data_IF_997291931691
#
_entry.id   IF_997291931691
#
_cell.length_a   1.000
_cell.length_b   1.000
_cell.length_c   1.000
_cell.angle_alpha   90.00
_cell.angle_beta   90.00
_cell.angle_gamma   90.00
#
_symmetry.space_group_name_H-M   'P 1'
#
loop_
_entity.id
_entity.type
_entity.pdbx_description
1 polymer ?
#
# COMPACT_ATOMS: atom_id res chain seq x y z
N UNK A 1 -4.66 -27.48 11.77
CA UNK A 1 -4.78 -25.95 10.63
C UNK A 1 -5.56 -25.83 9.72
N UNK A 2 -6.20 -25.01 9.37
CA UNK A 2 -7.49 -24.92 8.35
C UNK A 2 -7.00 -24.54 7.07
N UNK A 3 -6.42 -25.36 6.35
CA UNK A 3 -6.31 -25.06 4.80
C UNK A 3 -6.82 -24.60 4.15
N UNK A 4 -8.02 -24.27 4.33
CA UNK A 4 -8.84 -23.41 3.58
C UNK A 4 -8.57 -21.72 3.97
N UNK A 5 -8.15 -21.51 5.02
CA UNK A 5 -7.76 -20.19 5.64
C UNK A 5 -6.38 -19.90 4.89
N UNK A 6 -5.59 -20.91 5.03
CA UNK A 6 -3.93 -20.70 4.26
C UNK A 6 -4.19 -20.41 2.53
N UNK A 7 -5.25 -20.99 2.25
CA UNK A 7 -5.15 -21.21 0.67
C UNK A 7 -5.61 -19.50 0.15
N UNK A 8 -6.59 -18.90 1.03
CA UNK A 8 -7.35 -17.89 0.92
C UNK A 8 -5.97 -16.22 1.12
N UNK A 9 -5.43 -17.04 2.16
CA UNK A 9 -4.36 -15.77 2.47
C UNK A 9 -2.94 -16.16 1.11
N UNK A 10 -2.47 -16.86 0.77
CA UNK A 10 -1.49 -17.64 -0.01
C UNK A 10 -2.11 -16.71 -1.15
N UNK A 11 -3.20 -16.87 -2.16
CA UNK A 11 -4.10 -15.77 -3.08
C UNK A 11 -3.98 -14.35 -2.59
N UNK A 12 -4.22 -14.06 -1.61
CA UNK A 12 -4.35 -12.78 -1.29
C UNK A 12 -3.21 -12.18 -1.42
N UNK A 13 -1.62 -12.94 -0.73
CA UNK A 13 -0.35 -12.79 -1.34
C UNK A 13 0.02 -12.06 -2.52
N UNK A 14 -0.54 -13.32 -3.42
CA UNK A 14 -0.16 -13.42 -5.06
C UNK A 14 -0.68 -11.82 -5.62
N UNK A 15 -2.01 -11.70 -4.53
CA UNK A 15 -2.74 -10.66 -5.71
C UNK A 15 -2.42 -8.84 -5.05
N UNK A 16 -2.19 -9.13 -3.59
CA UNK A 16 -1.31 -7.69 -3.37
C UNK A 16 0.24 -7.45 -4.10
N UNK A 17 0.81 -8.59 -4.37
CA UNK A 17 2.07 -8.22 -5.04
C UNK A 17 2.08 -8.19 -6.49
N UNK A 18 0.86 -8.70 -6.86
CA UNK A 18 0.54 -8.35 -8.31
C UNK A 18 1.28 -6.84 -8.77
N UNK A 19 1.48 -6.64 -9.71
CA UNK A 19 2.13 -5.03 -10.56
C UNK A 19 2.10 -5.50 -12.00
N UNK A 20 0.87 -3.79 -12.26
CA UNK A 20 0.86 -4.12 -13.54
C UNK A 20 1.71 -3.57 -14.80
N UNK A 21 1.75 -4.21 -15.89
CA UNK A 21 2.81 -4.08 -16.85
C UNK A 21 2.89 -2.92 -17.32
N UNK A 22 1.71 -2.22 -17.64
CA UNK A 22 1.99 -0.95 -18.47
C UNK A 22 2.76 -0.91 -19.92
N UNK A 23 2.47 -1.93 -20.00
CA UNK A 23 2.68 -2.13 -21.49
C UNK A 23 1.75 -2.90 -22.43
N UNK A 24 1.81 -2.68 -23.63
CA UNK A 24 0.98 -2.70 -24.68
C UNK A 24 0.56 -4.54 -24.86
N UNK A 25 0.09 -5.22 -25.35
CA UNK A 25 -0.40 -6.74 -25.38
C UNK A 25 0.31 -6.57 -26.71
N UNK A 26 1.45 -7.86 -26.73
CA UNK A 26 1.73 -8.41 -27.89
C UNK A 26 0.16 -8.61 -28.84
N UNK A 27 0.51 -8.25 -30.22
CA UNK A 27 -0.04 -8.10 -31.18
C UNK A 27 0.17 -9.84 -31.98
N UNK A 28 -0.62 -10.24 -32.25
CA UNK A 28 -0.44 -11.51 -33.14
C UNK A 28 -0.90 -11.16 -34.32
N UNK A 29 0.40 -11.06 -35.39
CA UNK A 29 0.28 -10.26 -36.62
C UNK A 29 -0.79 -11.32 -37.68
N UNK A 30 -1.41 -12.37 -37.02
CA UNK A 30 -1.81 -13.55 -38.29
C UNK A 30 -3.49 -13.29 -37.66
N UNK A 31 -4.10 -12.65 -36.80
CA UNK A 31 -5.20 -12.40 -36.22
C UNK A 31 -5.55 -10.83 -37.35
N UNK A 32 -7.25 -10.86 -37.45
CA UNK A 32 -7.35 -9.77 -38.13
C UNK A 32 -7.99 -8.08 -36.71
N UNK A 33 -7.72 -8.90 -35.71
CA UNK A 33 -8.16 -7.95 -34.42
C UNK A 33 -6.71 -7.63 -33.85
N UNK A 34 -6.41 -6.02 -34.14
CA UNK A 34 -5.18 -5.92 -33.29
C UNK A 34 -5.01 -6.01 -32.06
N UNK A 35 -4.85 -6.54 -31.23
CA UNK A 35 -4.90 -7.12 -29.48
C UNK A 35 -4.29 -5.71 -28.88
N UNK A 36 -2.91 -4.92 -29.15
CA UNK A 36 -3.06 -4.05 -28.59
C UNK A 36 -3.66 -2.96 -28.42
N UNK A 37 -4.87 -2.84 -29.16
CA UNK A 37 -5.81 -2.37 -28.97
C UNK A 37 -7.15 -2.37 -27.76
N UNK A 38 -6.99 -3.29 -27.21
CA UNK A 38 -7.11 -3.75 -25.65
C UNK A 38 -5.91 -4.05 -24.79
N UNK A 39 -4.86 -3.06 -25.02
CA UNK A 39 -3.95 -2.98 -23.69
C UNK A 39 -4.79 -2.62 -22.64
N UNK A 40 -3.80 -2.99 -21.38
CA UNK A 40 -4.25 -1.92 -20.54
C UNK A 40 -3.93 -0.78 -20.11
N UNK A 41 -4.83 0.22 -19.99
CA UNK A 41 -4.50 1.58 -19.40
C UNK A 41 -3.96 1.62 -18.40
N UNK A 42 -2.34 2.06 -18.00
CA UNK A 42 -2.19 2.66 -16.94
C UNK A 42 -2.85 2.94 -15.33
N UNK A 43 -2.85 2.14 -14.74
CA UNK A 43 -3.66 2.70 -13.50
C UNK A 43 -3.37 3.57 -12.90
N UNK A 44 -4.47 4.73 -13.07
CA UNK A 44 -3.85 6.37 -12.43
C UNK A 44 -4.64 6.80 -11.06
N UNK A 45 -4.71 5.33 -10.28
CA UNK A 45 -5.13 5.59 -8.65
C UNK A 45 -6.74 6.84 -8.84
N UNK A 46 -7.45 7.37 -9.82
CA UNK A 46 -8.45 7.75 -9.55
C UNK A 46 -9.89 6.85 -9.62
N UNK A 47 -9.84 5.49 -10.01
CA UNK A 47 -10.96 4.48 -9.32
C UNK A 47 -9.72 3.72 -8.26
N UNK A 48 -10.54 3.53 -6.99
CA UNK A 48 -10.25 2.92 -5.76
C UNK A 48 -10.10 1.55 -5.99
N UNK A 49 -9.87 0.88 -7.28
CA UNK A 49 -9.93 -0.35 -7.60
C UNK A 49 -8.35 -0.88 -7.41
N UNK A 50 -8.00 -1.35 -6.57
CA UNK A 50 -6.94 -2.51 -7.11
C UNK A 50 -6.46 -3.37 -8.10
N UNK A 51 -7.45 -3.35 -9.11
CA UNK A 51 -7.47 -3.89 -9.95
C UNK A 51 -8.28 -3.48 -11.02
N UNK A 52 -8.28 -3.78 -12.34
CA UNK A 52 -8.77 -3.19 -13.87
C UNK A 52 -9.32 -4.63 -14.13
N UNK A 53 -9.48 -4.48 -15.73
CA UNK A 53 -10.62 -4.70 -16.69
C UNK A 53 -9.70 -5.53 -17.25
N UNK A 54 -8.69 -5.85 -17.49
CA UNK A 54 -7.73 -5.71 -18.47
C UNK A 54 -6.78 -6.77 -18.08
N UNK A 55 -6.13 -6.29 -16.88
CA UNK A 55 -5.29 -7.46 -16.30
C UNK A 55 -5.54 -7.71 -14.88
N UNK A 56 -6.60 -7.38 -14.65
CA UNK A 56 -7.22 -7.67 -13.05
C UNK A 56 -5.97 -6.42 -12.22
N UNK A 57 -5.23 -7.99 -11.31
CA UNK A 57 -4.90 -6.98 -9.80
C UNK A 57 -3.04 -6.97 -10.83
N UNK A 58 -2.96 -7.50 -12.38
CA UNK A 58 -2.08 -7.15 -12.73
C UNK A 58 -0.89 -8.85 -12.53
N UNK A 59 0.24 -8.47 -13.18
CA UNK A 59 1.50 -9.55 -13.74
C UNK A 59 1.74 -9.64 -11.85
N UNK A 60 1.97 -11.57 -11.59
CA UNK A 60 2.54 -12.15 -10.26
C UNK A 60 4.03 -11.40 -10.49
N UNK A 61 4.28 -10.93 -9.30
CA UNK A 61 5.66 -11.05 -8.66
C UNK A 61 6.08 -11.56 -7.54
N UNK A 62 6.91 -13.11 -8.05
CA UNK A 62 6.28 -14.72 -7.60
C UNK A 62 7.65 -13.89 -6.31
N UNK A 63 8.79 -13.43 -6.47
CA UNK A 63 10.14 -12.82 -5.70
C UNK A 63 9.46 -12.14 -4.26
N UNK A 64 8.44 -11.45 -5.07
CA UNK A 64 7.80 -10.39 -3.92
C UNK A 64 6.48 -11.23 -2.75
N UNK A 65 6.24 -11.70 -3.19
CA UNK A 65 5.25 -12.91 -2.73
C UNK A 65 5.96 -13.79 -1.67
N UNK A 66 7.33 -14.40 -1.89
CA UNK A 66 7.81 -15.20 -1.20
C UNK A 66 8.49 -14.48 -0.31
N UNK A 67 8.99 -13.45 -0.71
CA UNK A 67 9.48 -11.99 0.17
C UNK A 67 8.31 -11.47 1.58
N UNK A 68 7.24 -11.62 1.15
CA UNK A 68 5.94 -11.16 1.92
C UNK A 68 5.47 -12.29 2.94
N UNK A 69 5.65 -13.78 2.08
CA UNK A 69 5.78 -14.89 3.36
C UNK A 69 6.87 -15.30 4.51
N UNK A 70 7.87 -14.42 3.82
CA UNK A 70 9.49 -15.02 4.62
C UNK A 70 10.09 -13.84 5.25
N UNK A 71 9.76 -12.89 5.09
CA UNK A 71 10.38 -11.37 5.59
C UNK A 71 9.54 -10.78 6.10
N UNK A 72 10.55 -9.91 7.32
CA UNK A 72 9.77 -8.83 8.12
C UNK A 72 10.72 -7.58 7.90
N UNK A 73 9.66 -6.35 8.27
CA UNK A 73 10.47 -5.37 8.58
C UNK A 73 10.14 -4.97 10.56
N UNK A 74 10.97 -4.62 10.53
CA UNK A 74 10.46 -4.06 12.21
C UNK A 74 10.73 -2.64 11.94
N UNK A 75 9.53 -1.68 13.08
CA UNK A 75 9.30 -0.55 13.07
C UNK A 75 10.55 0.58 13.74
N UNK A 76 10.75 1.21 13.50
CA UNK A 76 11.95 2.11 13.52
C UNK A 76 13.31 1.60 13.19
N UNK A 77 13.23 0.75 11.94
CA UNK A 77 14.29 0.42 11.15
C UNK A 77 14.55 1.09 9.65
N UNK A 78 15.26 1.68 9.47
CA UNK A 78 15.15 1.90 7.82
C UNK A 78 15.66 0.76 6.94
N UNK A 79 14.46 0.42 5.59
CA UNK A 79 14.59 -0.48 4.83
C UNK A 79 15.38 -0.08 3.50
N UNK A 80 16.26 0.17 2.46
CA UNK A 80 16.99 0.43 1.79
C UNK A 80 16.18 -0.57 0.58
N UNK A 81 16.11 -0.07 -0.31
CA UNK A 81 15.96 -1.31 -1.73
C UNK A 81 15.82 -0.48 -3.28
N UNK A 82 15.81 -0.93 -4.51
CA UNK A 82 15.66 -0.29 -5.65
C UNK A 82 14.52 -1.18 -6.26
N UNK A 83 13.55 -0.42 -6.73
CA UNK A 83 12.33 -1.06 -8.09
C UNK A 83 12.87 -0.34 -9.37
N UNK A 84 12.61 -1.41 -10.12
CA UNK A 84 12.43 -0.73 -11.52
C UNK A 84 11.37 -0.81 -12.12
N UNK A 85 10.26 -0.06 -12.87
CA UNK A 85 8.92 -0.55 -13.77
C UNK A 85 9.25 -1.65 -14.86
N UNK A 86 7.89 -1.91 -14.77
CA UNK A 86 8.05 -3.04 -15.64
C UNK A 86 7.95 -2.73 -17.26
N UNK A 87 7.75 -1.26 -18.08
CA UNK A 87 8.17 -0.85 -19.35
C UNK A 87 9.42 -0.92 -19.40
N UNK A 88 10.15 -0.75 -18.29
CA UNK A 88 11.61 -0.34 -18.62
C UNK A 88 12.23 -1.87 -18.70
N UNK A 89 12.19 -2.75 -17.44
CA UNK A 89 12.49 -4.03 -17.56
C UNK A 89 11.63 -5.02 -17.27
N UNK A 90 10.62 -5.99 -18.02
CA UNK A 90 9.83 -6.52 -17.35
C UNK A 90 9.94 -7.92 -16.65
N UNK A 91 11.44 -7.94 -16.20
CA UNK A 91 11.82 -9.18 -15.83
C UNK A 91 12.90 -8.51 -14.37
N UNK A 92 12.42 -7.14 -14.28
CA UNK A 92 12.72 -6.48 -13.16
C UNK A 92 12.52 -6.83 -11.66
N UNK A 93 12.76 -6.06 -10.44
CA UNK A 93 12.45 -6.02 -9.47
C UNK A 93 11.22 -5.27 -9.59
N UNK A 94 9.84 -5.46 -9.49
CA UNK A 94 8.69 -4.27 -9.47
C UNK A 94 7.90 -4.08 -8.11
N UNK A 95 8.35 -4.83 -7.44
CA UNK A 95 7.29 -4.62 -6.47
C UNK A 95 8.50 -5.28 -4.75
N UNK A 96 8.47 -4.84 -3.88
CA UNK A 96 8.76 -4.78 -2.60
C UNK A 96 7.78 -5.43 -1.96
N UNK A 97 8.01 -6.46 -0.76
CA UNK A 97 7.20 -6.60 0.28
C UNK A 97 7.27 -7.43 1.65
N UNK A 98 6.56 -6.89 2.19
CA UNK A 98 7.61 -7.34 3.85
C UNK A 98 6.42 -7.57 4.90
N UNK A 99 6.25 -8.40 5.87
CA UNK A 99 5.23 -8.47 6.59
C UNK A 99 5.92 -7.41 7.75
N UNK A 100 4.87 -6.89 8.61
CA UNK A 100 5.23 -6.01 9.58
C UNK A 100 4.17 -6.53 10.71
N UNK A 101 4.28 -6.46 12.38
CA UNK A 101 4.00 -6.52 12.94
C UNK A 101 3.95 -5.18 13.93
N UNK A 102 2.07 -4.66 14.23
CA UNK A 102 1.68 -3.54 14.71
C UNK A 102 1.15 -3.62 16.00
N UNK A 103 0.89 -2.65 17.29
CA UNK A 103 0.47 -2.65 17.99
C UNK A 103 -0.68 -1.72 18.03
N UNK A 104 -1.90 -2.22 18.55
CA UNK A 104 -3.20 -1.86 18.55
C UNK A 104 -2.93 -0.20 19.35
N UNK A 105 -4.03 0.87 18.62
CA UNK A 105 -3.89 2.20 19.60
C UNK A 105 -2.66 3.08 19.68
N UNK A 106 -1.80 2.44 18.56
CA UNK A 106 -0.37 3.07 18.62
C UNK A 106 -0.36 3.89 17.16
N UNK A 107 0.31 4.96 17.16
CA UNK A 107 0.17 5.84 15.86
C UNK A 107 1.19 5.24 15.21
N UNK A 108 1.58 5.03 13.90
CA UNK A 108 2.83 4.88 13.04
C UNK A 108 2.46 5.93 11.73
N UNK A 109 3.84 6.34 11.58
CA UNK A 109 3.95 7.05 9.95
C UNK A 109 4.66 5.75 9.20
N UNK A 110 4.55 5.67 7.91
CA UNK A 110 4.66 4.80 7.36
C UNK A 110 5.38 5.93 6.19
N UNK A 111 7.11 5.98 5.83
CA UNK A 111 7.05 7.02 5.58
C UNK A 111 8.27 6.66 4.32
N UNK A 112 7.87 6.51 2.63
CA UNK A 112 8.74 6.43 1.85
C UNK A 112 9.27 7.56 1.72
N UNK A 113 11.18 7.35 1.38
CA UNK A 113 11.59 9.19 0.78
C UNK A 113 12.57 8.37 -0.19
N UNK A 114 13.69 9.46 -0.51
CA UNK A 114 14.90 9.21 -1.48
C UNK A 114 14.41 8.41 -2.25
N UNK A 115 13.40 8.84 -3.25
CA UNK A 115 12.84 8.58 -4.31
C UNK A 115 13.11 9.37 -5.58
N UNK A 116 13.21 9.10 -6.80
CA UNK A 116 13.16 10.03 -7.67
C UNK A 116 12.71 10.64 -7.94
N UNK A 117 12.36 12.21 -8.15
CA UNK A 117 11.21 13.51 -8.32
C UNK A 117 10.29 12.85 -9.78
N UNK A 118 11.17 12.09 -10.96
CA UNK A 118 10.44 11.76 -11.47
C UNK A 118 9.54 10.24 -11.89
N UNK A 119 9.90 9.63 -10.85
CA UNK A 119 9.40 8.60 -10.75
C UNK A 119 8.43 7.77 -9.42
N UNK A 120 7.31 7.29 -10.15
CA UNK A 120 6.44 7.26 -9.36
C UNK A 120 6.25 5.95 -8.40
N UNK A 121 6.74 5.75 -7.08
CA UNK A 121 6.24 4.62 -6.29
C UNK A 121 5.44 4.78 -5.47
N UNK A 122 4.01 3.70 -5.67
CA UNK A 122 3.41 3.45 -4.54
C UNK A 122 3.41 2.67 -3.13
N UNK A 123 2.89 3.81 -2.24
CA UNK A 123 3.13 2.51 -1.35
C UNK A 123 1.58 1.87 -0.22
N UNK A 124 1.33 0.52 -0.08
CA UNK A 124 0.13 0.10 0.87
C UNK A 124 0.45 -0.93 1.81
N UNK A 125 -0.56 -0.69 2.59
CA UNK A 125 -0.54 -1.45 3.85
C UNK A 125 -1.67 -2.23 3.96
N UNK A 126 -1.33 -3.53 3.52
CA UNK A 126 -2.81 -4.58 3.54
C UNK A 126 -2.71 -5.14 4.92
N UNK A 127 -3.94 -6.04 5.17
CA UNK A 127 -4.29 -6.80 6.35
C UNK A 127 -3.37 -8.05 5.54
N UNK A 128 -2.85 -9.07 6.82
CA UNK A 128 -1.95 -9.91 6.87
C UNK A 128 -3.64 -11.36 6.31
N UNK A 129 -4.66 -10.70 6.66
CA UNK A 129 -5.85 -11.75 6.55
C UNK A 129 -6.15 -11.02 5.00
N UNK A 130 -7.28 -12.37 4.77
CA UNK A 130 -8.06 -12.14 3.46
C UNK A 130 -9.27 -12.08 3.10
N UNK A 131 -10.30 -11.68 2.24
CA UNK A 131 -11.48 -11.82 2.18
C UNK A 131 -12.06 -12.73 2.40
N UNK A 132 -13.51 -13.32 2.01
CA UNK A 132 -13.91 -14.94 2.09
C UNK A 132 -13.59 -15.81 0.99
N UNK A 133 -13.10 -14.47 -0.02
CA UNK A 133 -12.84 -15.05 -1.48
C UNK A 133 -11.15 -15.16 -1.82
N UNK A 134 -10.42 -15.07 -0.93
CA UNK A 134 -9.05 -14.90 -0.83
C UNK A 134 -8.75 -13.61 -1.97
N UNK A 135 -9.34 -12.68 -1.68
CA UNK A 135 -8.62 -11.16 -2.55
C UNK A 135 -7.96 -10.15 -0.91
N UNK A 136 -6.94 -9.43 -1.69
CA UNK A 136 -6.43 -8.93 0.04
C UNK A 136 -7.35 -7.45 0.12
N UNK A 137 -7.15 -7.31 1.39
CA UNK A 137 -7.81 -6.07 1.90
C UNK A 137 -7.35 -4.79 2.21
N UNK A 138 -7.15 -4.01 2.18
CA UNK A 138 -6.50 -2.44 1.80
C UNK A 138 -6.47 -2.13 3.22
N UNK A 139 -5.76 -1.85 3.60
CA UNK A 139 -5.69 -0.68 5.23
C UNK A 139 -5.44 0.77 5.35
N UNK A 140 -4.22 1.01 3.89
CA UNK A 140 -3.88 2.46 3.99
C UNK A 140 -3.13 2.21 2.29
N UNK A 141 -3.31 2.95 1.90
CA UNK A 141 -2.73 3.54 0.76
C UNK A 141 -2.00 4.89 0.67
N UNK A 142 -0.87 5.08 0.39
CA UNK A 142 -0.46 6.40 -0.61
C UNK A 142 -0.21 6.26 -2.12
N UNK A 143 -0.72 7.34 -2.70
CA UNK A 143 -0.77 7.21 -3.98
C UNK A 143 0.18 8.75 -4.24
N UNK A 144 1.10 8.99 -5.32
CA UNK A 144 2.09 9.78 -6.00
C UNK A 144 0.66 10.54 -6.68
N UNK A 145 -0.90 11.99 -6.41
CA UNK A 145 -0.92 12.82 -6.34
C UNK A 145 -0.56 14.08 -6.55
N UNK A 146 0.07 14.55 -7.64
CA UNK A 146 0.65 16.16 -7.65
C UNK A 146 1.44 16.86 -6.83
N UNK A 147 2.61 16.78 -6.43
CA UNK A 147 3.01 16.91 -4.27
C UNK A 147 3.25 16.43 -3.55
N UNK A 148 4.05 15.25 -3.57
CA UNK A 148 4.86 15.21 -2.42
C UNK A 148 3.93 14.01 -1.18
N UNK A 149 3.15 12.90 -1.56
CA UNK A 149 2.95 11.94 -0.38
C UNK A 149 3.48 10.27 -0.79
N UNK A 150 4.54 10.85 -0.27
CA UNK A 150 5.43 9.53 0.02
C UNK A 150 4.97 8.73 1.28
N UNK A 151 4.13 9.43 2.26
CA UNK A 151 3.86 8.94 3.37
C UNK A 151 2.44 8.93 3.54
N UNK A 152 1.79 7.79 5.11
CA UNK A 152 0.74 8.72 5.58
C UNK A 152 1.24 7.85 6.98
N UNK A 153 0.04 7.74 7.79
CA UNK A 153 -0.44 7.56 8.75
C UNK A 153 -1.69 6.64 9.47
N UNK A 154 -1.18 5.70 9.78
CA UNK A 154 -2.02 4.72 10.18
C UNK A 154 -1.92 4.13 11.64
N UNK A 155 -2.83 3.94 12.19
CA UNK A 155 -3.75 3.60 13.71
C UNK A 155 -3.76 2.43 13.82
N UNK A 156 -3.17 1.42 13.63
CA UNK A 156 -4.34 -0.63 14.15
C UNK A 156 -5.39 -0.46 14.93
N UNK A 157 -6.42 -0.95 14.71
CA UNK A 157 -7.02 -1.51 15.80
C UNK A 157 -6.72 -3.27 16.12
N UNK A 158 -7.46 -3.50 17.15
CA UNK A 158 -7.02 -5.00 17.06
C UNK A 158 -7.02 -6.35 16.54
N UNK A 159 -7.58 -6.04 15.09
CA UNK A 159 -7.96 -7.07 14.02
C UNK A 159 -6.87 -6.18 12.90
N UNK A 160 -6.07 -5.58 12.83
CA UNK A 160 -5.47 -5.15 12.02
C UNK A 160 -3.90 -4.68 12.51
N UNK A 161 -3.61 -5.68 13.39
CA UNK A 161 -1.96 -5.32 13.84
C UNK A 161 -0.97 -6.61 12.55
N UNK A 162 -1.28 -7.36 12.56
CA UNK A 162 -0.55 -8.09 11.52
C UNK A 162 -0.91 -7.94 9.92
N UNK A 163 -0.06 -6.64 9.34
CA UNK A 163 -0.01 -6.60 8.14
C UNK A 163 1.09 -6.98 7.21
N UNK A 164 0.80 -6.47 5.85
CA UNK A 164 1.88 -6.50 4.77
C UNK A 164 2.27 -5.26 4.07
N UNK A 165 2.91 -4.90 4.40
CA UNK A 165 3.82 -3.38 3.37
C UNK A 165 4.44 -3.50 2.01
N UNK A 166 3.87 -3.30 1.00
CA UNK A 166 3.92 -2.98 -0.22
C UNK A 166 4.52 -1.75 -0.55
N UNK A 167 5.87 -1.54 -1.92
CA UNK A 167 6.16 -0.64 -2.70
C UNK A 167 6.14 -1.07 -4.00
N UNK A 168 5.44 -0.66 -4.65
CA UNK A 168 4.88 -1.02 -6.43
C UNK A 168 5.77 0.54 -7.42
N UNK A 169 6.57 -0.14 -8.30
CA UNK A 169 6.57 0.89 -9.37
C UNK A 169 5.85 1.17 -10.39
N UNK A 170 5.18 2.16 -10.68
CA UNK A 170 4.10 2.71 -11.03
C UNK A 170 4.92 2.97 -12.31
N UNK A 171 5.83 4.21 -11.84
CA UNK A 171 6.40 4.88 -13.23
C UNK A 171 7.59 4.93 -13.10
N UNK A 172 8.76 4.67 -14.22
CA UNK A 172 9.91 4.95 -13.43
C UNK A 172 11.03 3.94 -12.72
N UNK A 173 12.15 4.16 -12.04
CA UNK A 173 12.92 3.21 -11.68
C UNK A 173 13.59 4.20 -10.70
N UNK A 174 13.86 3.93 -9.39
CA UNK A 174 14.62 4.29 -8.44
C UNK A 174 14.41 3.33 -7.00
N UNK A 175 15.87 3.94 -6.62
CA UNK A 175 15.95 3.22 -5.18
C UNK A 175 14.80 4.32 -3.77
N UNK A 176 14.93 3.27 -2.59
CA UNK A 176 13.88 4.15 -2.09
C UNK A 176 14.20 3.68 -0.59
N UNK A 177 13.78 4.63 0.46
CA UNK A 177 14.25 4.30 1.85
C UNK A 177 12.94 4.11 2.40
N UNK A 178 12.37 3.11 3.56
CA UNK A 178 11.23 3.25 3.92
C UNK A 178 11.89 2.76 5.11
N UNK A 179 11.02 4.08 6.04
CA UNK A 179 11.04 3.93 7.34
C UNK A 179 9.98 3.84 8.22
N UNK A 180 8.99 2.75 8.70
CA UNK A 180 8.12 2.61 9.89
C UNK A 180 8.75 3.27 11.31
N UNK A 181 7.85 4.15 11.76
CA UNK A 181 8.30 4.71 13.04
C UNK A 181 6.53 4.75 13.66
N UNK A 182 7.14 4.60 15.24
CA UNK A 182 5.99 5.40 16.12
C UNK A 182 6.13 6.65 15.90
N UNK A 183 4.35 7.08 16.10
CA UNK A 183 4.27 8.57 16.49
C UNK A 183 3.90 8.93 17.68
N UNK A 184 4.99 9.43 18.34
CA UNK A 184 4.75 9.71 19.78
C UNK A 184 3.62 10.81 20.41
N UNK A 185 2.51 10.20 20.89
CA UNK A 185 1.12 11.31 20.81
C UNK A 185 1.24 12.18 22.32
N UNK A 186 2.58 13.30 22.37
CA UNK A 186 2.62 14.12 23.67
C UNK A 186 1.57 14.83 23.54
N UNK A 187 0.48 14.51 23.08
CA UNK A 187 -0.79 15.47 23.38
C UNK A 187 -1.30 15.18 24.94
N UNK A 188 -1.16 15.79 25.92
CA UNK A 188 -2.08 15.76 26.91
C UNK A 188 -3.52 15.96 27.22
N UNK A 189 -4.51 14.77 27.16
CA UNK A 189 -5.45 15.74 27.03
C UNK A 189 -6.30 16.93 27.82
N UNK A 190 -6.72 17.97 28.21
CA UNK A 190 -7.10 18.72 28.61
C UNK A 190 -8.66 18.35 28.75
N UNK A 191 -8.86 17.88 29.81
CA UNK A 191 -10.53 17.71 30.41
C UNK A 191 -11.02 19.14 30.63
N UNK A 192 -11.47 20.00 29.41
CA UNK A 192 -11.87 21.47 29.70
C UNK A 192 -13.80 20.78 29.60
N UNK A 193 -14.35 21.84 31.02
CA UNK A 193 -15.54 22.20 30.85
C UNK A 193 -16.31 22.63 29.94
N UNK A 194 -16.86 22.55 28.30
CA UNK A 194 -17.49 23.63 28.01
C UNK A 194 -18.00 25.43 28.87
N UNK A 195 -17.27 26.09 27.96
CA UNK A 195 -17.94 27.47 28.73
C UNK A 195 -19.02 28.31 27.80
N UNK A 196 -20.00 28.47 28.63
CA UNK A 196 -20.99 29.35 27.60
C UNK A 196 -20.44 30.81 28.06
N UNK A 197 -20.48 31.64 26.95
CA UNK A 197 -19.86 32.79 26.94
C UNK A 197 -21.54 33.47 26.52
N UNK A 198 -21.58 34.48 27.67
CA UNK A 198 -23.13 35.32 27.59
C UNK A 198 -22.46 36.55 27.56
N UNK A 199 -23.35 37.59 27.25
CA UNK A 199 -23.24 39.08 27.82
C UNK A 199 -23.78 39.06 29.19
N UNK A 200 -22.56 39.11 29.82
CA UNK A 200 -22.24 39.49 31.61
C UNK A 200 -21.37 38.22 31.97
N UNK A 201 -20.61 37.56 31.47
CA UNK A 201 -19.59 36.69 31.53
C UNK A 201 -19.02 35.45 31.08
N UNK A 202 -18.67 34.10 31.75
CA UNK A 202 -18.65 32.91 31.43
C UNK A 202 -19.12 32.37 32.58
N UNK A 203 -19.91 31.12 32.26
CA UNK A 203 -20.53 30.60 32.82
C UNK A 203 -19.86 28.27 32.75
N UNK A 204 -19.82 27.22 33.51
CA UNK A 204 -19.47 26.42 32.74
C UNK A 204 -20.42 25.56 32.43
N UNK A 205 -20.75 25.01 31.39
CA UNK A 205 -21.91 23.74 30.68
C UNK A 205 -22.73 22.86 31.74
N UNK A 206 -21.75 22.69 32.65
CA UNK A 206 -22.56 22.05 33.67
C UNK A 206 -23.29 22.15 34.28
N UNK A 207 -24.67 21.20 34.44
CA UNK A 207 -25.65 21.69 35.10
C UNK A 207 -25.63 21.75 37.03
#
# INVERSE_FOLDING_TARGET
HDLSKWVKIFKAILLMTASETGLEREDDPETEIDESNYSPSKYTGLLNSLKDEHEGYGRLNIQAAIDALTKNIVVNQTVINSLINSEQDPLGNHVFARKITLQEDIQYLFNLTDVDVNVDLDLFLFSNESSQYGEPLLLQSTQKWYGDFDSFYFTPKYNQTECVVIVKAIEGSSSFKLKISNVSNYFVPELKVPEITYFGGTKNATV
#
